data_IF_148534682782
#
_entry.id   IF_148534682782
#
_cell.length_a   1.000
_cell.length_b   1.000
_cell.length_c   1.000
_cell.angle_alpha   90.00
_cell.angle_beta   90.00
_cell.angle_gamma   90.00
#
_symmetry.space_group_name_H-M   'P 1'
#
loop_
_entity.id
_entity.type
_entity.pdbx_description
1 polymer ?
#
# COMPACT_ATOMS: atom_id res chain seq x y z
N UNK A 1 -14.88 -55.00 47.34
CA UNK A 1 -14.78 -55.16 46.07
C UNK A 1 -15.20 -53.85 44.79
N UNK A 2 -14.03 -52.76 45.02
CA UNK A 2 -14.30 -51.55 44.42
C UNK A 2 -13.22 -51.75 43.30
N UNK A 3 -13.51 -51.78 41.99
CA UNK A 3 -12.84 -51.05 41.26
C UNK A 3 -13.16 -49.75 40.37
N UNK A 4 -11.96 -48.88 40.94
CA UNK A 4 -11.62 -47.64 40.46
C UNK A 4 -11.32 -47.35 38.52
N UNK A 5 -12.08 -47.08 37.72
CA UNK A 5 -11.68 -46.50 36.45
C UNK A 5 -10.49 -45.41 36.68
N UNK A 6 -9.46 -45.68 36.15
CA UNK A 6 -8.35 -44.72 35.93
C UNK A 6 -9.28 -44.14 34.33
N UNK A 7 -9.74 -43.35 34.56
CA UNK A 7 -9.58 -41.93 32.52
C UNK A 7 -8.83 -41.53 32.35
N UNK A 8 -7.32 -42.40 31.68
CA UNK A 8 -6.93 -41.55 31.16
C UNK A 8 -6.79 -40.33 30.48
N UNK A 9 -7.34 -39.12 30.58
CA UNK A 9 -7.15 -37.77 29.71
C UNK A 9 -6.17 -37.32 28.56
N UNK A 10 -6.10 -38.31 27.32
CA UNK A 10 -4.96 -37.89 26.68
C UNK A 10 -5.63 -35.96 25.96
N UNK A 11 -4.57 -35.62 26.68
CA UNK A 11 -4.85 -33.95 25.86
C UNK A 11 -3.99 -34.03 25.26
N UNK A 12 -4.81 -34.04 23.74
CA UNK A 12 -3.93 -34.02 22.56
C UNK A 12 -3.65 -32.61 22.82
N UNK A 13 -2.33 -32.08 23.09
CA UNK A 13 -2.17 -30.87 22.69
C UNK A 13 -2.59 -30.50 21.28
N UNK A 14 -3.15 -29.85 20.89
CA UNK A 14 -3.25 -28.52 19.41
C UNK A 14 -2.61 -27.88 19.53
N UNK A 15 -1.27 -28.20 18.91
CA UNK A 15 -0.17 -27.08 18.34
C UNK A 15 -0.50 -26.29 17.59
N UNK A 16 -1.51 -25.48 17.43
CA UNK A 16 -2.15 -24.42 16.75
C UNK A 16 -0.78 -23.27 16.36
N UNK A 17 -0.47 -23.78 15.01
CA UNK A 17 0.59 -23.37 14.05
C UNK A 17 -0.18 -21.94 14.18
N UNK A 18 -0.02 -20.91 14.80
CA UNK A 18 -0.50 -19.79 14.61
C UNK A 18 0.70 -19.52 13.60
N UNK A 19 0.10 -19.65 12.48
CA UNK A 19 0.87 -18.82 11.01
C UNK A 19 1.22 -17.23 11.56
N UNK A 20 2.53 -16.80 11.56
CA UNK A 20 3.22 -15.90 11.94
C UNK A 20 2.97 -15.24 10.72
N UNK A 21 1.91 -14.48 10.55
CA UNK A 21 1.73 -13.36 8.94
C UNK A 21 2.92 -12.92 8.60
N UNK A 22 3.33 -13.29 7.70
CA UNK A 22 4.66 -12.45 7.46
C UNK A 22 4.94 -11.25 7.07
N UNK A 23 5.41 -10.49 8.16
CA UNK A 23 5.68 -9.14 7.90
C UNK A 23 6.44 -8.68 6.91
N UNK A 24 6.01 -7.37 5.82
CA UNK A 24 6.69 -6.69 5.12
C UNK A 24 7.95 -6.14 5.95
N UNK A 25 9.23 -6.68 5.55
CA UNK A 25 10.27 -5.93 6.19
C UNK A 25 10.18 -4.11 5.88
N UNK A 26 10.73 -3.47 6.65
CA UNK A 26 10.84 -2.17 6.70
C UNK A 26 9.82 -1.52 6.43
N UNK A 27 8.81 -1.89 6.74
CA UNK A 27 7.19 -1.42 6.24
C UNK A 27 7.50 -0.03 7.12
N UNK A 28 6.96 1.23 6.55
CA UNK A 28 6.38 2.23 6.83
C UNK A 28 5.89 3.50 6.02
N UNK A 29 5.86 4.47 6.57
CA UNK A 29 5.01 5.68 5.69
C UNK A 29 6.13 6.83 5.53
N UNK A 30 6.57 7.43 4.05
CA UNK A 30 7.66 8.30 3.62
C UNK A 30 6.71 9.41 3.38
N UNK A 31 7.31 10.50 3.94
CA UNK A 31 6.06 11.91 3.96
C UNK A 31 6.97 12.79 3.33
N UNK A 32 6.74 13.48 1.93
CA UNK A 32 7.38 14.57 1.12
C UNK A 32 6.83 15.22 0.71
N UNK A 33 6.97 15.79 -0.98
CA UNK A 33 6.48 16.99 -1.49
C UNK A 33 6.20 16.59 -2.52
N UNK A 34 5.37 15.96 -3.05
CA UNK A 34 5.14 15.85 -4.58
C UNK A 34 5.98 16.38 -6.04
N UNK A 35 7.06 16.21 -6.72
CA UNK A 35 7.81 16.88 -7.50
C UNK A 35 7.61 16.13 -8.74
N UNK A 36 7.10 15.07 -9.28
CA UNK A 36 7.40 14.46 -10.45
C UNK A 36 6.47 13.24 -10.56
N UNK A 37 5.34 12.81 -11.49
CA UNK A 37 4.90 11.88 -11.94
C UNK A 37 5.34 11.63 -13.47
N UNK A 38 5.87 10.12 -13.36
CA UNK A 38 5.97 9.60 -15.13
C UNK A 38 5.29 8.33 -15.05
N UNK A 39 3.98 8.30 -15.76
CA UNK A 39 3.22 7.14 -16.19
C UNK A 39 4.05 6.17 -17.18
N UNK A 40 3.69 5.11 -17.32
CA UNK A 40 4.72 3.98 -17.87
C UNK A 40 4.56 4.46 -19.78
N UNK A 41 5.42 4.35 -20.57
CA UNK A 41 5.14 4.82 -21.44
C UNK A 41 5.48 4.02 -22.75
N UNK A 42 5.09 2.48 -22.20
CA UNK A 42 4.82 1.43 -23.40
C UNK A 42 4.34 0.32 -22.81
N UNK A 43 3.62 -0.83 -23.30
CA UNK A 43 2.53 -1.76 -22.88
C UNK A 43 3.71 -2.70 -22.05
N UNK A 44 5.44 -2.75 -22.34
CA UNK A 44 6.05 -3.25 -21.64
C UNK A 44 6.82 -3.00 -19.84
N UNK A 45 6.38 -1.34 -19.66
CA UNK A 45 6.65 -0.70 -18.33
C UNK A 45 5.53 -0.99 -17.54
N UNK A 46 5.76 -1.67 -16.31
CA UNK A 46 4.85 -2.14 -15.74
C UNK A 46 4.87 -1.09 -14.33
N UNK A 47 5.05 0.05 -14.34
CA UNK A 47 5.90 0.93 -12.81
C UNK A 47 5.24 2.03 -13.44
N UNK A 48 4.37 2.69 -12.37
CA UNK A 48 4.59 4.09 -12.45
C UNK A 48 5.51 4.62 -11.33
N UNK A 49 5.70 6.04 -11.41
CA UNK A 49 7.10 6.24 -10.85
C UNK A 49 6.44 7.73 -10.38
N UNK A 50 6.19 7.79 -8.95
CA UNK A 50 5.59 9.16 -8.41
C UNK A 50 7.47 9.03 -7.61
N UNK A 51 7.49 10.71 -7.93
CA UNK A 51 8.85 11.14 -6.97
C UNK A 51 8.72 12.11 -5.82
N UNK A 52 9.05 12.43 -4.98
CA UNK A 52 8.63 12.72 -3.59
C UNK A 52 10.06 13.66 -3.01
N UNK A 53 9.88 14.69 -2.53
CA UNK A 53 10.97 15.41 -2.03
C UNK A 53 10.86 15.54 -0.70
N UNK A 54 12.09 15.12 0.44
CA UNK A 54 11.69 15.02 1.63
C UNK A 54 12.39 16.20 2.53
N UNK A 55 13.02 17.18 1.79
CA UNK A 55 13.66 17.75 1.90
C UNK A 55 14.99 17.79 2.42
N UNK A 56 15.37 16.29 2.66
CA UNK A 56 16.64 15.74 3.05
C UNK A 56 18.08 15.80 2.46
N UNK A 57 19.24 15.84 2.57
CA UNK A 57 20.17 15.97 1.49
C UNK A 57 20.80 14.51 2.32
N UNK A 58 20.77 13.19 1.23
CA UNK A 58 21.43 12.02 1.59
C UNK A 58 22.85 12.25 0.98
N UNK A 59 23.85 12.12 1.89
CA UNK A 59 25.20 11.88 1.21
C UNK A 59 25.10 10.38 0.34
N UNK A 60 25.20 10.47 -0.88
CA UNK A 60 25.80 9.20 -1.88
C UNK A 60 27.34 9.77 -1.89
N UNK A 61 27.92 8.61 -1.83
CA UNK A 61 29.75 8.81 -2.25
C UNK A 61 30.35 8.06 -3.16
N UNK A 62 30.57 9.14 -4.18
CA UNK A 62 30.94 10.14 -3.76
C UNK A 62 29.97 11.57 -4.20
N UNK A 63 29.78 12.47 -2.96
CA UNK A 63 28.70 13.51 -3.64
C UNK A 63 28.92 14.10 -4.87
N UNK A 64 28.01 14.45 -5.10
CA UNK A 64 27.46 15.76 -6.28
C UNK A 64 27.98 16.95 -5.26
N UNK A 65 28.13 18.38 -5.79
CA UNK A 65 27.87 19.42 -4.94
C UNK A 65 27.39 20.43 -5.99
N UNK A 66 26.06 20.95 -5.18
CA UNK A 66 25.53 21.28 -4.01
C UNK A 66 24.58 19.29 -3.64
N UNK A 67 24.77 18.81 -2.74
CA UNK A 67 23.86 17.20 -2.68
C UNK A 67 22.38 17.65 -3.35
N UNK A 68 22.59 16.85 -4.37
CA UNK A 68 20.96 16.44 -5.01
C UNK A 68 20.23 16.51 -3.45
N UNK A 69 18.70 17.08 -3.82
CA UNK A 69 17.49 16.53 -2.79
C UNK A 69 17.38 15.27 -3.38
N UNK A 70 17.55 14.12 -2.32
CA UNK A 70 17.23 13.05 -3.27
C UNK A 70 15.74 12.99 -3.26
N UNK A 71 15.54 13.02 -4.40
CA UNK A 71 13.99 12.40 -5.16
C UNK A 71 13.48 10.35 -4.86
N UNK A 72 13.31 10.46 -4.19
CA UNK A 72 12.23 9.32 -3.58
C UNK A 72 11.48 8.42 -4.70
N UNK A 73 11.57 7.59 -4.60
CA UNK A 73 10.79 6.94 -6.22
C UNK A 73 10.12 6.17 -5.24
N UNK A 74 8.46 6.29 -5.38
CA UNK A 74 7.33 5.06 -5.22
C UNK A 74 7.30 4.62 -6.22
N UNK A 75 7.22 3.16 -6.68
CA UNK A 75 6.95 2.11 -7.78
C UNK A 75 5.55 1.88 -7.40
N UNK A 76 4.85 2.05 -8.92
CA UNK A 76 3.46 1.88 -8.35
C UNK A 76 2.85 0.78 -9.40
N UNK A 77 2.86 -0.51 -8.76
CA UNK A 77 2.46 -1.75 -9.86
C UNK A 77 1.39 -1.45 -10.93
N UNK A 78 1.76 -1.33 -12.32
CA UNK A 78 0.11 -0.81 -12.82
C UNK A 78 0.11 -2.61 -13.65
N UNK A 79 0.32 -3.17 -13.69
CA UNK A 79 -0.15 -4.56 -13.39
C UNK A 79 0.34 -5.62 -12.76
N UNK A 80 -0.75 -6.87 -12.24
CA UNK A 80 -0.21 -7.88 -11.48
C UNK A 80 0.77 -8.73 -12.08
N UNK A 81 1.18 -9.67 -11.15
CA UNK A 81 2.38 -10.44 -11.75
C UNK A 81 1.76 -11.47 -12.04
N UNK A 82 0.30 -12.50 -12.51
CA UNK A 82 0.25 -13.42 -12.89
C UNK A 82 -0.30 -12.96 -14.51
N UNK A 83 -0.08 -14.41 -15.02
CA UNK A 83 -0.29 -14.57 -16.35
C UNK A 83 -1.27 -14.03 -17.07
N UNK A 84 -2.82 -14.54 -16.16
CA UNK A 84 -4.33 -14.01 -16.80
C UNK A 84 -4.83 -13.33 -16.80
N UNK A 85 -4.27 -12.13 -15.58
CA UNK A 85 -5.56 -11.07 -15.53
C UNK A 85 -4.36 -10.29 -15.78
N UNK A 86 -3.79 -9.27 -16.08
CA UNK A 86 -2.34 -8.66 -15.53
C UNK A 86 -3.36 -6.70 -15.18
N UNK A 87 -4.31 -6.74 -15.15
CA UNK A 87 -4.96 -5.73 -14.98
C UNK A 87 -4.61 -5.23 -13.00
N UNK A 88 -4.98 -3.56 -12.85
CA UNK A 88 -4.88 -3.42 -11.83
C UNK A 88 -6.49 -2.98 -11.26
N UNK A 89 -6.85 -3.39 -10.11
CA UNK A 89 -8.32 -2.42 -9.44
C UNK A 89 -7.49 -1.06 -8.69
N UNK A 90 -8.05 0.14 -8.96
CA UNK A 90 -7.97 1.31 -7.86
C UNK A 90 -8.97 1.85 -7.76
N UNK A 91 -8.53 2.83 -6.51
CA UNK A 91 -9.79 3.81 -5.86
C UNK A 91 -8.77 5.20 -5.62
N UNK A 92 -9.52 5.99 -6.27
CA UNK A 92 -9.18 7.42 -5.93
C UNK A 92 -10.33 8.25 -5.47
N UNK A 93 -10.21 8.28 -3.99
CA UNK A 93 -11.27 9.17 -3.09
C UNK A 93 -10.48 10.52 -3.10
N UNK A 94 -11.24 11.45 -3.82
CA UNK A 94 -11.22 13.07 -3.49
C UNK A 94 -11.72 13.67 -2.44
N UNK A 95 -12.13 12.81 -1.53
CA UNK A 95 -12.89 13.91 -0.24
C UNK A 95 -12.39 12.54 0.85
N UNK A 96 -10.94 12.38 0.91
CA UNK A 96 -10.82 11.13 1.91
C UNK A 96 -10.78 11.48 3.30
N UNK A 97 -11.57 10.94 4.27
CA UNK A 97 -11.99 11.25 5.55
C UNK A 97 -11.90 9.99 6.09
N UNK A 98 -10.51 9.71 6.96
CA UNK A 98 -10.28 8.96 7.78
C UNK A 98 -10.06 9.40 9.49
N UNK A 99 -9.83 8.24 10.35
CA UNK A 99 -9.21 8.32 11.90
C UNK A 99 -8.20 9.10 11.39
N UNK A 100 -6.94 8.30 10.38
CA UNK A 100 -5.76 8.69 10.40
C UNK A 100 -5.79 9.99 9.83
N UNK A 101 -6.35 10.80 9.55
CA UNK A 101 -6.39 12.15 9.20
C UNK A 101 -7.38 13.12 10.11
N UNK A 102 -7.99 12.99 10.76
CA UNK A 102 -9.14 13.42 11.59
C UNK A 102 -8.56 13.95 12.91
N UNK A 103 -8.77 15.12 13.50
CA UNK A 103 -8.91 15.78 14.76
C UNK A 103 -7.76 15.72 15.83
N UNK A 104 -6.69 15.45 15.25
CA UNK A 104 -5.18 15.41 16.34
C UNK A 104 -3.97 15.41 15.39
N UNK A 105 -4.21 15.16 14.10
CA UNK A 105 -2.97 15.46 12.99
C UNK A 105 -1.91 14.53 13.33
N UNK A 106 -2.04 13.66 13.51
CA UNK A 106 -0.58 12.38 13.85
C UNK A 106 0.12 12.18 12.12
N UNK A 107 -0.38 12.83 11.37
CA UNK A 107 0.18 12.64 9.51
C UNK A 107 0.75 14.16 9.42
N UNK A 108 -0.24 14.71 9.42
CA UNK A 108 0.20 16.34 9.07
C UNK A 108 1.18 17.04 10.23
N UNK A 109 1.59 16.68 11.21
CA UNK A 109 2.21 16.82 12.53
C UNK A 109 3.60 16.11 12.06
N UNK A 110 3.58 14.73 11.22
CA UNK A 110 5.03 14.16 10.74
C UNK A 110 6.00 15.01 10.35
N UNK A 111 6.83 14.55 10.32
CA UNK A 111 8.31 15.06 9.79
C UNK A 111 8.62 14.98 8.77
N UNK A 112 9.08 15.84 7.73
CA UNK A 112 9.99 15.16 6.50
C UNK A 112 11.05 13.83 6.60
N UNK A 113 10.31 12.98 5.68
CA UNK A 113 11.50 11.90 5.83
C UNK A 113 10.73 10.47 6.00
N UNK A 114 11.12 9.08 6.24
CA UNK A 114 10.69 7.94 6.25
C UNK A 114 10.45 8.18 7.77
N UNK A 115 9.59 7.47 7.91
CA UNK A 115 9.00 6.82 9.24
C UNK A 115 8.18 5.39 9.13
N UNK A 116 9.38 4.71 9.94
CA UNK A 116 9.34 3.41 10.32
C UNK A 116 7.73 2.95 11.10
N UNK A 117 7.29 1.95 10.64
CA UNK A 117 5.86 1.21 11.39
C UNK A 117 6.65 -0.07 11.53
N UNK A 118 6.62 -0.25 13.00
CA UNK A 118 7.28 -1.99 13.52
C UNK A 118 6.00 -2.93 13.56
N UNK A 119 6.97 -4.04 13.16
CA UNK A 119 5.53 -5.43 13.43
C UNK A 119 5.23 -5.55 14.35
N UNK A 120 5.38 -4.69 15.69
CA UNK A 120 4.82 -4.95 17.15
C UNK A 120 3.99 -3.84 17.32
N UNK A 121 2.60 -3.76 17.45
CA UNK A 121 2.11 -2.70 18.12
C UNK A 121 2.30 -2.48 19.05
N UNK A 122 3.08 -1.75 19.81
CA UNK A 122 3.29 -1.18 20.64
C UNK A 122 3.41 0.17 21.44
N UNK A 123 3.05 1.08 19.99
CA UNK A 123 3.38 2.64 20.28
C UNK A 123 1.62 3.50 19.88
N UNK A 124 0.73 3.75 20.62
CA UNK A 124 -0.10 4.07 20.06
C UNK A 124 -0.27 5.70 19.76
N UNK A 125 0.95 6.21 19.92
CA UNK A 125 1.54 7.83 19.21
C UNK A 125 2.64 7.50 17.93
N UNK A 126 2.63 6.00 17.60
CA UNK A 126 2.86 5.95 16.03
C UNK A 126 2.10 5.97 14.54
N UNK A 127 2.25 6.63 14.05
CA UNK A 127 1.52 6.52 12.40
C UNK A 127 1.10 4.39 12.09
N UNK A 128 -0.34 4.82 12.31
CA UNK A 128 -0.81 3.30 12.07
C UNK A 128 -0.18 2.73 10.77
N UNK A 129 0.26 1.34 10.58
CA UNK A 129 -0.14 0.78 9.30
C UNK A 129 -1.51 0.81 8.93
N UNK A 130 -1.30 0.87 7.27
CA UNK A 130 -2.48 1.15 6.79
C UNK A 130 -3.10 -0.66 6.01
N UNK A 131 -4.72 -0.31 6.40
CA UNK A 131 -5.59 -1.62 6.25
C UNK A 131 -6.62 -1.52 5.27
N UNK A 132 -6.74 -1.72 4.04
CA UNK A 132 -7.67 -1.96 3.18
C UNK A 132 -9.08 -2.11 3.02
N UNK A 133 -8.72 -3.15 4.02
CA UNK A 133 -9.91 -4.22 4.20
C UNK A 133 -10.73 -3.81 5.81
N UNK A 134 -9.97 -3.79 6.46
CA UNK A 134 -10.34 -3.71 7.88
C UNK A 134 -10.84 -2.47 8.49
N UNK A 135 -9.97 -1.44 7.96
CA UNK A 135 -9.96 0.12 8.45
C UNK A 135 -11.43 1.13 7.59
N UNK A 136 -12.29 0.11 6.85
CA UNK A 136 -13.49 0.13 6.34
C UNK A 136 -13.31 1.72 4.82
N UNK A 137 -11.94 2.19 5.02
CA UNK A 137 -11.90 3.46 3.88
C UNK A 137 -12.19 3.41 2.88
N UNK A 138 -12.16 1.88 2.40
CA UNK A 138 -12.54 1.55 1.02
C UNK A 138 -13.50 1.11 0.81
N UNK A 139 -14.45 1.63 -0.27
CA UNK A 139 -15.69 0.53 -0.53
C UNK A 139 -15.50 -0.17 -1.69
N UNK A 140 -14.43 -1.49 -1.13
CA UNK A 140 -13.87 -2.64 -2.07
C UNK A 140 -14.98 -3.07 -3.81
N UNK A 141 -16.43 -2.65 -3.57
CA UNK A 141 -17.38 -2.60 -5.02
C UNK A 141 -16.99 -1.09 -6.10
N UNK A 142 -16.49 -0.29 -5.21
CA UNK A 142 -16.44 1.12 -5.83
C UNK A 142 -15.11 0.94 -6.72
N UNK A 143 -14.22 0.16 -6.96
CA UNK A 143 -12.91 0.13 -7.37
C UNK A 143 -13.21 0.12 -9.13
N UNK A 144 -12.08 1.19 -10.00
CA UNK A 144 -12.29 0.71 -10.81
C UNK A 144 -11.34 -0.22 -11.24
N UNK A 145 -11.29 -0.82 -12.68
CA UNK A 145 -10.94 -2.02 -13.40
C UNK A 145 -10.28 -0.74 -14.44
N UNK A 146 -8.69 -0.78 -14.33
CA UNK A 146 -7.73 -0.17 -14.72
C UNK A 146 -7.07 -0.75 -16.28
N UNK A 147 -7.28 -0.48 -17.40
CA UNK A 147 -6.56 -1.29 -18.54
C UNK A 147 -5.16 -0.53 -18.66
N UNK A 148 -3.92 -1.38 -18.93
CA UNK A 148 -2.37 -0.43 -18.68
C UNK A 148 -2.58 0.07 -20.34
N UNK A 149 -1.67 1.45 -20.78
CA UNK A 149 -2.04 1.73 -21.94
C UNK A 149 -2.55 1.74 -23.28
N UNK A 150 -3.83 1.54 -23.23
CA UNK A 150 -4.47 0.73 -24.23
C UNK A 150 -5.07 2.64 -24.92
N UNK A 151 -4.70 2.77 -26.23
CA UNK A 151 -5.17 4.24 -26.96
C UNK A 151 -6.63 4.59 -26.98
N UNK A 152 -7.52 5.74 -26.38
CA UNK A 152 -8.61 5.42 -26.25
C UNK A 152 -9.66 5.40 -25.76
N UNK A 153 -9.09 4.35 -24.24
CA UNK A 153 -9.84 4.21 -23.44
C UNK A 153 -10.01 5.46 -22.18
N UNK A 154 -11.35 5.30 -21.88
CA UNK A 154 -10.93 6.24 -21.13
C UNK A 154 -11.28 5.65 -19.49
N UNK A 155 -11.02 4.51 -19.17
CA UNK A 155 -10.30 4.33 -18.25
C UNK A 155 -8.87 3.56 -17.99
N UNK A 156 -8.26 4.09 -18.47
CA UNK A 156 -6.47 3.81 -18.69
C UNK A 156 -5.87 4.22 -17.09
N UNK A 157 -5.54 3.53 -16.75
CA UNK A 157 -4.50 3.60 -15.29
C UNK A 157 -4.22 4.55 -15.56
N UNK A 158 -3.36 4.59 -16.32
CA UNK A 158 -2.36 6.13 -16.64
C UNK A 158 -2.92 7.11 -16.39
N UNK A 159 -4.02 7.24 -17.08
CA UNK A 159 -5.27 8.83 -17.16
C UNK A 159 -5.48 8.99 -15.56
N UNK A 160 -6.02 7.85 -15.02
CA UNK A 160 -5.72 8.09 -13.67
C UNK A 160 -5.49 8.59 -12.71
N UNK A 161 -3.88 7.72 -12.71
CA UNK A 161 -3.06 8.31 -12.06
C UNK A 161 -2.55 9.54 -11.76
N UNK A 162 -2.42 10.00 -13.64
CA UNK A 162 -2.05 11.73 -13.74
C UNK A 162 -3.13 12.16 -13.19
N UNK A 163 -4.26 11.89 -13.50
CA UNK A 163 -5.69 13.01 -12.81
C UNK A 163 -5.31 13.19 -11.17
N UNK A 164 -4.57 11.74 -10.71
CA UNK A 164 -4.57 12.19 -9.12
C UNK A 164 -3.02 13.06 -8.81
N UNK A 165 -1.77 12.64 -9.49
CA UNK A 165 -0.69 13.16 -8.91
C UNK A 165 -0.29 14.52 -9.79
N UNK A 166 -0.75 14.82 -10.75
CA UNK A 166 -0.79 16.32 -11.33
C UNK A 166 -0.92 17.36 -10.76
N UNK A 167 -1.96 17.79 -10.05
CA UNK A 167 -2.81 18.53 -9.14
C UNK A 167 -1.95 18.83 -8.29
N UNK A 168 -1.32 17.25 -7.57
CA UNK A 168 -0.31 17.36 -6.17
C UNK A 168 0.74 17.81 -6.90
N UNK A 169 1.66 17.77 -7.80
CA UNK A 169 2.74 18.25 -8.03
C UNK A 169 2.58 19.70 -8.23
N UNK A 170 1.95 20.52 -9.32
CA UNK A 170 1.20 22.01 -9.30
C UNK A 170 1.73 22.49 -8.30
N UNK A 171 1.15 22.23 -7.32
CA UNK A 171 0.33 22.44 -5.70
C UNK A 171 1.76 22.53 -5.06
N UNK A 172 2.38 21.69 -5.10
CA UNK A 172 3.72 21.47 -4.44
C UNK A 172 2.88 20.57 -2.87
N UNK A 173 2.04 19.48 -3.45
CA UNK A 173 1.46 19.30 -1.89
C UNK A 173 2.32 18.19 -1.38
N UNK A 174 2.01 18.28 0.05
CA UNK A 174 2.43 17.29 0.96
C UNK A 174 1.68 15.61 0.93
N UNK A 175 2.84 14.93 0.52
CA UNK A 175 2.22 13.48 0.06
C UNK A 175 2.52 12.48 1.49
N UNK A 176 1.99 10.86 1.40
CA UNK A 176 2.62 10.40 2.33
C UNK A 176 2.50 8.91 1.62
N UNK A 177 3.14 8.24 1.56
CA UNK A 177 2.80 7.14 0.58
C UNK A 177 4.11 6.02 1.79
N UNK A 178 2.57 5.00 1.88
CA UNK A 178 2.75 3.86 3.00
C UNK A 178 3.55 2.57 1.68
N UNK A 179 4.20 1.58 1.92
CA UNK A 179 5.02 0.32 1.47
C UNK A 179 6.22 -0.02 2.18
N UNK A 180 6.95 -0.82 1.69
CA UNK A 180 8.23 -1.05 1.70
C UNK A 180 9.46 -0.46 1.35
N UNK A 181 10.02 0.14 2.34
CA UNK A 181 11.56 0.99 2.33
C UNK A 181 12.50 0.27 1.63
N UNK A 182 13.41 0.32 0.37
CA UNK A 182 14.38 -0.31 -0.15
C UNK A 182 15.26 0.62 -0.85
N UNK A 183 16.82 -0.02 -1.59
CA UNK A 183 16.98 0.81 -2.05
C UNK A 183 17.63 0.18 -3.78
N UNK A 184 17.64 1.35 -5.01
CA UNK A 184 18.08 0.54 -5.97
C UNK A 184 19.58 1.34 -6.39
N UNK A 185 19.91 1.13 -7.38
CA UNK A 185 21.11 1.45 -8.21
C UNK A 185 21.42 3.46 -8.00
N UNK A 186 19.57 4.20 -8.08
CA UNK A 186 20.02 5.18 -7.95
C UNK A 186 19.34 6.17 -6.85
N UNK A 187 19.29 5.30 -5.79
CA UNK A 187 18.50 5.44 -4.22
C UNK A 187 17.28 5.01 -3.95
N UNK A 188 17.33 5.53 -2.70
CA UNK A 188 16.26 5.36 -2.08
C UNK A 188 14.62 5.03 -2.83
N UNK A 189 14.01 4.13 -2.50
CA UNK A 189 12.86 3.36 -3.15
C UNK A 189 11.84 3.30 -2.01
N UNK A 190 10.42 3.52 -2.79
CA UNK A 190 9.43 2.27 -1.90
C UNK A 190 8.93 1.61 -2.83
N UNK A 191 8.66 0.84 -2.38
CA UNK A 191 8.23 -0.48 -2.91
C UNK A 191 6.71 -1.44 -2.58
N UNK A 192 5.48 -1.89 -3.22
CA UNK A 192 4.54 -2.59 -2.50
C UNK A 192 3.63 -1.35 -1.71
N UNK A 193 3.22 -0.31 -2.98
CA UNK A 193 2.65 0.87 -2.48
C UNK A 193 1.21 0.23 -3.22
N UNK A 194 0.90 -1.13 -3.14
CA UNK A 194 -0.63 -1.62 -3.33
C UNK A 194 -1.39 -2.52 -1.96
N UNK A 195 -1.95 -3.23 -2.04
CA UNK A 195 -2.51 -3.55 -1.13
C UNK A 195 -1.57 -5.13 -0.91
N UNK A 196 -1.42 -5.67 0.25
CA UNK A 196 -0.72 -6.43 0.33
C UNK A 196 -1.34 -7.75 1.24
N UNK A 197 -2.34 -8.22 1.32
CA UNK A 197 -3.35 -8.87 1.83
C UNK A 197 -4.32 -9.76 0.52
N UNK A 198 -4.82 -10.61 0.88
CA UNK A 198 -5.95 -11.68 0.27
C UNK A 198 -4.98 -12.40 -1.12
N UNK A 199 -3.95 -12.41 -1.09
CA UNK A 199 -3.04 -12.83 -1.95
C UNK A 199 -3.88 -14.16 -1.97
N UNK A 200 -3.41 -15.51 -2.39
CA UNK A 200 -3.33 -16.86 -2.31
C UNK A 200 -2.45 -17.63 -3.80
N UNK A 201 -1.95 -18.89 -3.39
CA UNK A 201 -1.09 -19.36 -4.20
C UNK A 201 0.20 -18.77 -3.81
N UNK A 202 0.90 -18.65 -4.79
CA UNK A 202 2.79 -18.06 -4.31
C UNK A 202 3.30 -16.72 -3.92
N UNK A 203 2.18 -16.13 -3.78
CA UNK A 203 1.93 -14.68 -3.09
C UNK A 203 1.59 -14.46 -1.86
N UNK A 204 1.08 -15.55 -1.41
CA UNK A 204 0.28 -15.95 -0.06
C UNK A 204 1.38 -15.03 0.94
N UNK A 205 2.36 -15.42 1.15
CA UNK A 205 3.90 -15.27 2.03
C UNK A 205 3.56 -13.48 1.82
N UNK A 206 3.06 -13.23 0.88
CA UNK A 206 3.05 -11.54 1.18
C UNK A 206 1.94 -11.22 2.16
N UNK A 207 1.12 -11.85 2.40
CA UNK A 207 -0.46 -11.13 2.82
C UNK A 207 0.12 -10.96 4.63
N UNK A 208 -0.47 -9.66 4.97
CA UNK A 208 -0.70 -9.17 6.17
C UNK A 208 -1.55 -8.19 6.45
N UNK A 209 -2.13 -8.00 7.63
CA UNK A 209 -2.69 -7.03 8.28
C UNK A 209 -1.78 -5.85 8.43
N UNK A 210 -2.22 -4.68 8.16
CA UNK A 210 -1.86 -3.01 8.45
C UNK A 210 -0.25 -2.90 8.03
N UNK A 211 -0.33 -3.49 7.25
CA UNK A 211 0.98 -3.43 6.04
C UNK A 211 0.60 -3.20 4.79
N UNK A 212 -0.53 -2.90 4.11
CA UNK A 212 -0.82 -2.19 2.70
C UNK A 212 -0.04 -1.08 2.25
N UNK A 213 -0.17 -0.76 0.90
CA UNK A 213 0.35 0.07 0.43
C UNK A 213 -0.42 1.44 -0.15
N UNK A 214 -0.38 2.28 -0.31
CA UNK A 214 -1.06 3.24 -0.84
C UNK A 214 -0.52 4.85 -0.95
N UNK A 215 -0.81 6.12 -1.18
CA UNK A 215 -0.50 7.42 -1.18
C UNK A 215 -2.08 8.34 -0.62
N UNK A 216 -1.90 9.16 -0.06
CA UNK A 216 -2.64 10.37 0.53
C UNK A 216 -1.71 11.50 0.45
N UNK A 217 -2.59 12.38 -0.77
CA UNK A 217 -2.26 13.69 -0.53
C UNK A 217 -3.13 15.16 0.02
N UNK A 218 -2.56 15.69 0.79
CA UNK A 218 -2.70 17.09 1.53
C UNK A 218 -2.79 17.67 0.80
N UNK A 219 -4.48 18.24 0.47
CA UNK A 219 -4.39 20.23 0.32
C UNK A 219 -4.59 21.30 0.67
N UNK A 220 -5.11 22.26 0.91
CA UNK A 220 -5.42 23.08 1.51
C UNK A 220 -6.58 23.04 2.45
N UNK A 221 -7.43 22.46 1.58
CA UNK A 221 -8.80 22.50 2.05
C UNK A 221 -9.43 20.72 2.62
N UNK A 222 -8.90 19.86 1.53
CA UNK A 222 -9.19 18.10 1.75
C UNK A 222 -8.09 17.23 1.70
N UNK A 223 -8.31 16.27 1.94
CA UNK A 223 -7.35 15.24 1.89
C UNK A 223 -7.97 14.47 0.51
N UNK A 224 -6.40 13.91 -0.14
CA UNK A 224 -6.75 12.75 -1.39
C UNK A 224 -6.52 11.41 -1.14
N UNK A 225 -6.80 10.49 -1.24
CA UNK A 225 -6.34 8.79 -1.36
C UNK A 225 -6.67 8.49 -2.54
N UNK A 226 -5.53 7.65 -3.11
CA UNK A 226 -5.03 6.40 -4.08
C UNK A 226 -4.23 5.10 -3.17
N UNK A 227 -5.66 3.95 -3.56
CA UNK A 227 -5.00 2.67 -3.44
C UNK A 227 -4.94 1.97 -4.81
N UNK A 228 -4.25 0.69 -4.16
CA UNK A 228 -4.32 -0.16 -5.83
C UNK A 228 -4.13 -1.24 -5.13
N UNK A 229 -4.49 -2.02 -5.88
CA UNK A 229 -5.03 -4.03 -5.63
C UNK A 229 -4.80 -4.62 -6.91
N UNK A 230 -4.51 -5.65 -7.11
CA UNK A 230 -4.91 -6.89 -8.10
C UNK A 230 -6.78 -7.46 -8.08
N UNK A 231 -6.82 -7.86 -9.49
CA UNK A 231 -8.24 -8.43 -9.16
C UNK A 231 -7.92 -9.43 -8.76
N UNK A 232 -6.93 -10.64 -8.39
CA UNK A 232 -7.23 -11.58 -8.15
C UNK A 232 -7.25 -11.59 -6.58
N UNK A 233 -6.96 -10.74 -5.91
CA UNK A 233 -6.92 -10.65 -4.54
C UNK A 233 -8.28 -10.46 -3.77
N UNK A 234 -8.39 -11.03 -2.42
CA UNK A 234 -9.65 -11.27 -2.01
C UNK A 234 -10.06 -9.73 -1.47
N UNK A 235 -11.40 -9.64 -1.33
CA UNK A 235 -12.08 -8.17 -0.78
C UNK A 235 -11.95 -8.50 0.84
N UNK A 236 -12.30 -9.49 0.96
CA UNK A 236 -12.18 -9.81 2.44
C UNK A 236 -11.04 -11.03 2.65
N UNK A 237 -10.71 -10.78 4.36
CA UNK A 237 -9.46 -11.39 4.47
C UNK A 237 -9.31 -11.61 5.93
N UNK A 238 -9.05 -12.91 6.81
CA UNK A 238 -8.26 -12.79 8.07
C UNK A 238 -7.71 -11.77 9.28
N UNK A 239 -7.44 -12.39 10.16
CA UNK A 239 -6.53 -11.40 10.73
C UNK A 239 -4.91 -11.39 10.46
N UNK A 240 -4.78 -13.28 9.41
CA UNK A 240 -3.48 -12.88 9.31
C UNK A 240 -2.93 -12.28 7.70
N UNK A 241 -4.42 -11.44 6.86
CA UNK A 241 -4.73 -11.32 5.98
C UNK A 241 -5.19 -11.62 4.82
N UNK A 242 -4.95 -13.17 5.51
CA UNK A 242 -5.39 -14.19 4.09
C UNK A 242 -7.05 -13.96 3.74
N UNK A 243 -7.33 -15.10 2.19
CA UNK A 243 -8.56 -14.64 1.58
C UNK A 243 -8.99 -15.61 2.29
N UNK A 244 -10.40 -14.79 2.32
CA UNK A 244 -11.64 -15.41 2.91
C UNK A 244 -12.76 -15.83 2.16
N UNK A 245 -13.04 -13.89 0.95
CA UNK A 245 -14.04 -13.62 0.54
C UNK A 245 -13.54 -14.15 -1.08
N UNK A 246 -14.66 -13.65 -1.86
CA UNK A 246 -14.30 -13.56 -3.39
C UNK A 246 -12.87 -12.11 -3.63
N UNK A 247 -12.90 -12.46 -4.83
CA UNK A 247 -11.60 -11.89 -5.64
C UNK A 247 -12.07 -10.65 -6.01
N UNK A 248 -11.53 -9.36 -5.60
CA UNK A 248 -12.09 -8.15 -6.87
C UNK A 248 -12.61 -8.47 -7.84
N UNK A 249 -11.95 -9.30 -8.65
CA UNK A 249 -12.58 -9.39 -10.09
C UNK A 249 -13.77 -9.63 -10.60
N UNK A 250 -14.36 -10.63 -8.82
CA UNK A 250 -16.28 -10.37 -9.23
C UNK A 250 -16.87 -9.73 -8.39
N UNK A 251 -15.89 -8.67 -7.71
CA UNK A 251 -16.87 -7.82 -6.80
C UNK A 251 -17.19 -6.21 -7.30
N UNK A 252 -16.28 -5.85 -7.92
CA UNK A 252 -15.42 -4.44 -8.69
C UNK A 252 -16.87 -4.14 -9.35
N UNK A 253 -17.41 -3.20 -9.44
CA UNK A 253 -18.35 -2.76 -9.89
C UNK A 253 -19.70 -3.53 -10.27
N UNK A 254 -19.88 -4.37 -8.94
CA UNK A 254 -21.56 -4.79 -8.45
C UNK A 254 -21.40 -4.08 -8.06
N UNK A 255 -22.59 -2.86 -7.84
CA UNK A 255 -22.97 -1.77 -6.93
C UNK A 255 -24.17 -1.17 -7.33
#
# INVERSE_FOLDING_TARGET
>A
MGHRVNLLFCICLSVILVASAARLPNYGVWKGTATFFSAPRSPSERTALLTIRDGKTYHTSPAPTPPPNIDILATLSMEAPEIHDSRIVYWIDRNFTASLVSDGFLLANLKPGYHEIPSTEEDPHSVPGLDMVADGHIDMRKGVFGTHNVPGHVEDVTNGMKSFFEPAIEVQADVWVWGQRGQNGQGLVMHHVQMNQGHSGMLAEENGRNQDGGVIVRYYDHWEALFIAYPQQAAITDEAGEPVGDVLANIVGRG
#
